data_IF_594145282389
#
_entry.id   IF_594145282389
#
_cell.length_a   1.000
_cell.length_b   1.000
_cell.length_c   1.000
_cell.angle_alpha   90.00
_cell.angle_beta   90.00
_cell.angle_gamma   90.00
#
_symmetry.space_group_name_H-M   'P 1'
#
loop_
_entity.id
_entity.type
_entity.pdbx_description
1 polymer ?
#
# COMPACT_ATOMS: atom_id res chain seq x y z
N UNK A 1 -9.97 -3.69 -13.71
CA UNK A 1 -9.57 -2.82 -12.42
C UNK A 1 -8.06 -2.26 -12.88
N UNK A 2 -8.15 -1.12 -14.09
CA UNK A 2 -6.68 -0.96 -15.00
C UNK A 2 -6.38 0.37 -13.55
N UNK A 3 -6.98 0.96 -13.05
CA UNK A 3 -6.93 1.96 -11.40
C UNK A 3 -5.49 1.30 -10.78
N UNK A 4 -6.05 0.48 -10.09
CA UNK A 4 -5.38 -0.35 -9.36
C UNK A 4 -4.14 -0.83 -9.80
N UNK A 5 -3.81 -1.55 -11.13
CA UNK A 5 -2.88 -1.93 -11.72
C UNK A 5 -1.98 -0.96 -12.08
N UNK A 6 -2.00 0.33 -12.72
CA UNK A 6 -1.64 1.80 -12.88
C UNK A 6 -0.54 1.98 -11.40
N UNK A 7 -1.50 2.37 -10.30
CA UNK A 7 -1.23 2.61 -9.15
C UNK A 7 -0.05 1.53 -8.48
N UNK A 8 -0.43 0.38 -8.43
CA UNK A 8 0.50 -0.59 -8.11
C UNK A 8 1.93 -0.75 -8.75
N UNK A 9 1.95 -0.60 -10.37
CA UNK A 9 3.08 -0.46 -10.42
C UNK A 9 4.40 1.04 -10.40
N UNK A 10 3.56 1.68 -10.15
CA UNK A 10 4.02 2.83 -9.46
C UNK A 10 4.39 2.70 -8.17
N UNK A 11 3.85 1.95 -7.51
CA UNK A 11 4.04 1.80 -5.68
C UNK A 11 4.60 0.66 -5.31
N UNK A 12 4.86 0.05 -6.24
CA UNK A 12 5.74 -1.42 -5.78
C UNK A 12 6.45 -1.71 -5.25
N UNK A 13 7.22 -0.84 -5.19
CA UNK A 13 8.55 -0.28 -4.27
C UNK A 13 8.38 -0.04 -2.93
N UNK A 14 7.19 0.40 -2.85
CA UNK A 14 6.74 0.76 -1.39
C UNK A 14 5.84 -0.08 -0.51
N UNK A 15 5.54 -1.03 -1.43
CA UNK A 15 5.10 -2.71 -0.74
C UNK A 15 6.46 -3.51 -0.37
N UNK A 16 7.66 -3.40 -1.48
CA UNK A 16 8.18 -4.05 -0.99
C UNK A 16 8.97 -3.48 0.40
N UNK A 17 8.99 -2.37 0.41
CA UNK A 17 9.54 -1.42 2.30
C UNK A 17 8.55 -1.97 3.26
N UNK A 18 7.73 -1.84 2.93
CA UNK A 18 6.25 -2.05 3.88
C UNK A 18 6.10 -3.66 4.41
N UNK A 19 6.47 -4.43 3.22
CA UNK A 19 6.29 -5.83 3.54
C UNK A 19 7.61 -6.51 4.32
N UNK A 20 8.96 -5.79 3.76
CA UNK A 20 10.53 -5.90 4.28
C UNK A 20 10.51 -5.67 5.62
N UNK A 21 9.94 -4.46 6.20
CA UNK A 21 10.02 -3.76 7.31
C UNK A 21 8.60 -4.14 8.22
N UNK A 22 7.67 -5.10 7.55
CA UNK A 22 7.09 -5.26 8.87
C UNK A 22 7.77 -7.12 8.92
N UNK A 23 8.40 -7.82 7.83
CA UNK A 23 8.97 -8.93 8.35
C UNK A 23 9.99 -8.56 9.46
N UNK A 24 10.83 -7.76 9.14
CA UNK A 24 12.28 -7.23 9.79
C UNK A 24 11.83 -6.56 11.55
N UNK A 25 10.44 -6.39 11.84
CA UNK A 25 10.21 -5.99 12.56
C UNK A 25 9.35 -7.30 13.04
N UNK A 26 9.00 -7.76 12.74
CA UNK A 26 8.65 -9.33 13.38
C UNK A 26 9.68 -10.01 13.62
N UNK A 27 10.54 -10.10 13.83
CA UNK A 27 11.89 -10.93 13.73
C UNK A 27 12.16 -10.24 14.93
N UNK A 28 12.18 -9.05 15.56
CA UNK A 28 12.71 -8.23 16.67
C UNK A 28 12.00 -7.97 18.17
N UNK A 29 10.72 -8.43 18.31
CA UNK A 29 9.39 -8.80 19.08
C UNK A 29 8.28 -9.25 18.57
N UNK A 30 7.63 -9.88 19.84
CA UNK A 30 6.49 -10.20 19.29
C UNK A 30 5.48 -9.23 19.71
N UNK A 31 5.70 -8.32 20.60
CA UNK A 31 4.72 -6.74 20.45
C UNK A 31 4.80 -6.09 19.23
N UNK A 32 6.13 -5.85 18.13
CA UNK A 32 5.99 -5.46 16.99
C UNK A 32 5.75 -6.35 16.13
N UNK A 33 5.52 -7.79 16.08
CA UNK A 33 5.01 -8.80 15.23
C UNK A 33 2.94 -8.51 14.92
N UNK A 34 2.93 -8.16 16.55
CA UNK A 34 0.90 -7.66 16.93
C UNK A 34 1.20 -6.35 15.78
N UNK A 35 1.50 -5.17 16.43
CA UNK A 35 1.70 -4.46 15.15
C UNK A 35 1.84 -4.07 13.69
N UNK A 36 3.50 -4.85 13.48
CA UNK A 36 2.73 -5.14 12.10
C UNK A 36 1.68 -5.52 11.37
N UNK A 37 1.60 -6.58 12.13
CA UNK A 37 -0.31 -7.45 11.73
C UNK A 37 -1.30 -6.31 11.79
N UNK A 38 -1.80 -5.37 12.35
CA UNK A 38 -2.73 -4.14 12.75
C UNK A 38 -2.23 -3.07 11.53
N UNK A 39 -0.78 -2.78 11.32
CA UNK A 39 -0.33 -1.70 10.51
C UNK A 39 -1.00 -2.42 8.69
N UNK A 40 -0.38 -3.50 8.18
CA UNK A 40 -0.96 -3.85 7.49
C UNK A 40 -1.73 -3.89 6.56
N UNK A 41 -2.61 -4.22 6.95
CA UNK A 41 -4.37 -3.97 6.77
C UNK A 41 -4.84 -2.35 6.74
N UNK A 42 -3.89 -1.57 7.06
CA UNK A 42 -4.68 -0.13 7.43
C UNK A 42 -3.66 0.42 5.64
N UNK A 43 -2.76 -0.07 5.45
CA UNK A 43 -1.78 0.46 4.36
C UNK A 43 -2.71 -0.07 3.32
N UNK A 44 -3.24 -1.36 3.08
CA UNK A 44 -4.15 -1.49 2.01
C UNK A 44 -5.08 -0.50 2.16
N UNK A 45 -5.82 -0.24 3.06
CA UNK A 45 -7.05 0.68 3.05
C UNK A 45 -6.86 1.94 2.25
N UNK A 46 -5.38 2.25 3.20
CA UNK A 46 -4.86 3.73 2.33
C UNK A 46 -5.14 3.51 0.62
N UNK A 47 -4.12 2.66 0.48
CA UNK A 47 -3.31 2.10 -1.02
C UNK A 47 -4.75 2.02 -1.78
N UNK A 48 -6.26 1.39 -1.14
CA UNK A 48 -7.10 1.44 -2.34
C UNK A 48 -7.98 2.79 -2.11
N UNK A 49 -7.80 3.57 -0.71
CA UNK A 49 -8.08 5.09 -0.56
C UNK A 49 -7.51 6.26 -2.11
N UNK A 50 -6.41 6.12 -2.19
CA UNK A 50 -5.37 6.70 -3.26
C UNK A 50 -5.80 5.92 -4.18
N UNK A 51 -6.14 5.05 -4.84
CA UNK A 51 -6.47 4.30 -6.05
C UNK A 51 -7.46 4.60 -6.66
N UNK A 52 -8.69 4.92 -5.55
CA UNK A 52 -9.88 5.88 -5.82
C UNK A 52 -9.78 7.09 -6.31
N UNK A 53 -9.04 7.95 -5.68
CA UNK A 53 -8.75 9.39 -5.58
C UNK A 53 -8.05 10.15 -6.68
N UNK A 54 -6.93 8.83 -6.85
CA UNK A 54 -5.47 9.52 -7.69
C UNK A 54 -5.88 8.80 -9.15
N UNK A 55 -6.55 8.53 -9.52
CA UNK A 55 -7.12 7.52 -10.94
C UNK A 55 -8.40 7.19 -11.35
N UNK A 56 -8.52 7.27 -12.46
CA UNK A 56 -10.11 7.10 -13.17
C UNK A 56 -10.53 5.71 -13.65
N UNK A 57 -11.39 5.11 -13.68
CA UNK A 57 -11.60 4.06 -14.53
C UNK A 57 -10.85 3.30 -15.52
N UNK A 58 -10.21 4.28 -16.34
CA UNK A 58 -9.36 3.73 -17.40
C UNK A 58 -8.01 3.98 -17.10
N UNK A 59 -7.91 3.95 -15.84
CA UNK A 59 -6.39 4.16 -15.08
C UNK A 59 -5.48 5.00 -15.47
N UNK A 60 -5.96 6.36 -15.90
CA UNK A 60 -5.07 7.42 -16.09
C UNK A 60 -5.27 8.58 -15.07
N UNK A 61 -4.25 9.45 -14.95
CA UNK A 61 -4.22 10.04 -13.08
C UNK A 61 -5.07 10.86 -13.43
N UNK A 62 -5.76 11.31 -13.00
CA UNK A 62 -6.85 12.21 -12.21
C UNK A 62 -6.02 13.50 -12.20
N UNK A 63 -5.76 14.61 -13.59
CA UNK A 63 -4.95 15.76 -13.07
C UNK A 63 -6.12 16.77 -12.23
N UNK A 64 -5.46 16.58 -11.00
CA UNK A 64 -6.69 17.64 -9.38
C UNK A 64 -5.65 18.70 -9.61
N UNK A 65 -5.86 20.05 -10.56
CA UNK A 65 -5.28 21.18 -10.31
C UNK A 65 -5.34 22.19 -8.91
#
# INVERSE_FOLDING_TARGET
>A
MKRYYSLWKSTWWLWMLIIGGAFYLSTLSNVLMCVSLVYLPICVVIFLWFGLVRYDDQGNPLDIV
#
